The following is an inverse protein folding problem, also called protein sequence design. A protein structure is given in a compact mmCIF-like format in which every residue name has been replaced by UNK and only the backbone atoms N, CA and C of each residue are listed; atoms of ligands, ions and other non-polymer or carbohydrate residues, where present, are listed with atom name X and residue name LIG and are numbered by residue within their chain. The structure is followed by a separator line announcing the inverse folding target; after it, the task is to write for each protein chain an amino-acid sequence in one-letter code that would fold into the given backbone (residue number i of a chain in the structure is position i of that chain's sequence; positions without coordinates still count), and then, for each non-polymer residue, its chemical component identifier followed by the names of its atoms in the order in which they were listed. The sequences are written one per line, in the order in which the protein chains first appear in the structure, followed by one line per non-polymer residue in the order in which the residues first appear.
data_IF_600658992642
#
_entry.id   IF_600658992642
#
_cell.length_a   1.000
_cell.length_b   1.000
_cell.length_c   1.000
_cell.angle_alpha   90.00
_cell.angle_beta   90.00
_cell.angle_gamma   90.00
#
_symmetry.space_group_name_H-M   'P 1'
#
loop_
_entity.id
_entity.type
_entity.pdbx_description
1 polymer ?
#
# COMPACT_ATOMS: atom_id res chain seq x y z
N UNK A 1 17.03 4.75 -11.42
CA UNK A 1 16.20 6.33 -11.28
C UNK A 1 15.84 6.49 -10.06
N UNK A 2 16.14 7.64 -9.23
CA UNK A 2 15.42 8.13 -8.38
C UNK A 2 13.82 8.92 -8.26
N UNK A 3 13.44 8.45 -7.60
CA UNK A 3 11.57 8.62 -7.53
C UNK A 3 11.25 9.73 -6.24
N UNK A 4 10.27 10.69 -6.72
CA UNK A 4 10.13 11.51 -5.67
C UNK A 4 8.34 11.80 -5.58
N UNK A 5 7.56 11.96 -4.82
CA UNK A 5 6.33 11.66 -4.51
C UNK A 5 6.05 13.48 -4.60
N UNK A 6 5.39 13.81 -5.15
CA UNK A 6 4.92 15.46 -5.42
C UNK A 6 3.20 14.94 -5.72
N UNK A 7 2.68 16.34 -5.51
CA UNK A 7 1.08 16.71 -5.93
C UNK A 7 0.86 16.55 -7.36
N UNK A 8 -0.24 15.86 -7.58
CA UNK A 8 -0.65 16.20 -9.40
C UNK A 8 -0.11 17.22 -9.86
N UNK A 9 -0.46 18.32 -9.39
CA UNK A 9 -0.52 19.78 -10.17
C UNK A 9 1.16 19.99 -10.69
N UNK A 10 1.96 19.40 -10.02
CA UNK A 10 3.37 19.59 -10.31
C UNK A 10 3.91 18.84 -11.45
N UNK A 11 3.16 17.73 -11.65
CA UNK A 11 3.31 16.66 -12.42
C UNK A 11 3.20 17.44 -14.51
N UNK A 12 2.55 18.98 -14.38
CA UNK A 12 1.75 19.16 -15.64
C UNK A 12 2.82 19.98 -15.61
N UNK A 13 3.57 20.45 -14.91
CA UNK A 13 4.92 21.77 -14.90
C UNK A 13 6.20 21.47 -15.68
N UNK A 14 6.55 22.52 -16.54
CA UNK A 14 7.92 22.26 -17.36
C UNK A 14 8.79 22.22 -15.65
N UNK A 15 9.20 23.16 -15.18
CA UNK A 15 9.93 24.04 -13.94
C UNK A 15 9.01 23.07 -12.38
N UNK A 16 8.59 22.39 -11.74
CA UNK A 16 8.08 22.21 -10.76
C UNK A 16 8.69 22.04 -8.88
N UNK A 17 7.99 22.83 -8.24
CA UNK A 17 8.69 23.13 -7.15
C UNK A 17 8.56 21.88 -6.65
N UNK A 18 9.28 21.48 -6.01
CA UNK A 18 9.10 20.07 -4.90
C UNK A 18 8.83 20.23 -3.89
N UNK A 19 7.95 19.84 -2.91
CA UNK A 19 7.64 19.94 -1.76
C UNK A 19 8.77 19.98 -0.96
N UNK A 20 8.62 20.32 0.20
CA UNK A 20 10.01 20.54 1.39
C UNK A 20 10.56 19.32 1.29
N UNK A 21 9.73 18.03 1.87
CA UNK A 21 10.78 16.90 1.81
C UNK A 21 11.22 16.34 0.56
N UNK A 22 10.70 16.34 -0.30
CA UNK A 22 11.29 15.59 -1.70
C UNK A 22 12.21 16.44 -1.95
N UNK A 23 12.57 17.90 -1.52
CA UNK A 23 13.27 18.87 -1.68
C UNK A 23 14.84 18.53 -1.34
N UNK A 24 14.67 17.86 0.30
CA UNK A 24 15.21 17.18 1.14
C UNK A 24 16.16 16.29 0.73
N UNK A 25 15.51 14.80 0.20
CA UNK A 25 15.46 13.75 -0.41
C UNK A 25 16.45 14.04 -1.84
N UNK A 26 16.27 15.51 -2.47
CA UNK A 26 16.68 15.04 -3.63
C UNK A 26 18.09 15.32 -3.07
N UNK A 27 18.47 16.67 -2.17
CA UNK A 27 19.75 16.85 -1.67
C UNK A 27 20.46 16.25 -1.30
N UNK A 28 20.36 15.00 -0.37
CA UNK A 28 20.72 13.88 -0.31
C UNK A 28 20.51 12.98 -0.78
N UNK A 29 20.35 12.80 -2.04
CA UNK A 29 20.54 12.41 -3.05
C UNK A 29 21.98 12.65 -3.57
N UNK A 30 21.82 14.14 -3.61
CA UNK A 30 23.46 14.52 -4.65
C UNK A 30 23.31 14.09 -5.75
N UNK A 31 22.30 14.38 -6.79
CA UNK A 31 22.04 14.21 -8.29
C UNK A 31 23.19 14.98 -9.24
N UNK A 32 23.67 13.98 -10.20
CA UNK A 32 24.60 14.54 -11.05
C UNK A 32 23.77 15.70 -11.99
N UNK A 33 24.09 16.57 -12.83
CA UNK A 33 23.71 17.39 -13.91
C UNK A 33 23.45 16.57 -14.98
N UNK A 34 22.12 16.37 -15.52
CA UNK A 34 21.78 15.32 -16.21
C UNK A 34 20.91 14.32 -16.07
N UNK A 35 21.35 13.80 -14.78
CA UNK A 35 20.60 12.77 -13.97
C UNK A 35 19.11 12.88 -14.21
N UNK A 36 18.40 11.28 -14.63
CA UNK A 36 17.20 11.47 -14.66
C UNK A 36 16.38 11.30 -13.45
N UNK A 37 15.35 11.81 -13.12
CA UNK A 37 14.70 11.60 -11.84
C UNK A 37 13.04 11.29 -12.37
N UNK A 38 12.21 10.71 -11.57
CA UNK A 38 10.73 10.09 -11.65
C UNK A 38 10.05 10.98 -10.48
N UNK A 39 9.10 11.98 -11.32
CA UNK A 39 8.29 12.17 -10.38
C UNK A 39 6.68 11.73 -10.57
N UNK A 40 6.18 11.47 -9.35
CA UNK A 40 4.85 10.81 -9.51
C UNK A 40 4.15 11.09 -7.96
N UNK A 41 2.55 10.75 -8.07
CA UNK A 41 1.47 11.39 -7.42
C UNK A 41 0.71 10.74 -6.68
N UNK A 42 1.16 9.49 -6.82
CA UNK A 42 0.94 8.60 -5.79
C UNK A 42 -0.80 7.95 -6.27
N UNK A 43 -1.14 8.72 -7.21
CA UNK A 43 -2.61 8.22 -8.48
C UNK A 43 -2.49 7.92 -9.66
N UNK A 44 -1.80 7.14 -9.77
CA UNK A 44 -1.38 6.37 -11.38
C UNK A 44 -0.74 7.60 -12.25
N UNK A 45 -0.51 8.70 -12.11
CA UNK A 45 0.41 9.70 -13.01
C UNK A 45 1.48 9.81 -12.17
N UNK A 46 2.83 10.14 -13.78
CA UNK A 46 4.38 10.03 -13.26
C UNK A 46 4.98 10.86 -14.80
N UNK A 47 6.28 11.62 -14.14
CA UNK A 47 6.57 11.95 -15.45
C UNK A 47 8.86 11.98 -15.30
N UNK A 48 9.31 11.84 -16.21
CA UNK A 48 10.61 11.71 -15.90
C UNK A 48 11.12 13.17 -15.98
N UNK A 49 12.16 13.92 -15.28
CA UNK A 49 13.11 15.41 -15.56
C UNK A 49 13.98 14.76 -15.28
N UNK A 50 15.14 15.88 -15.96
CA UNK A 50 16.40 16.25 -15.81
C UNK A 50 16.44 16.85 -14.52
N UNK A 51 17.75 16.63 -13.96
CA UNK A 51 18.27 17.96 -13.22
C UNK A 51 19.24 18.73 -13.51
N UNK A 52 18.97 19.61 -13.85
CA UNK A 52 19.82 20.83 -13.98
C UNK A 52 20.45 21.44 -12.88
N UNK A 53 21.42 21.67 -12.44
CA UNK A 53 22.55 21.59 -11.19
C UNK A 53 22.92 22.95 -11.35
N UNK A 54 22.47 23.88 -10.67
CA UNK A 54 23.20 25.68 -10.74
C UNK A 54 24.20 25.91 -10.29
N UNK A 55 25.06 26.31 -11.13
CA UNK A 55 26.93 26.93 -10.71
C UNK A 55 26.34 27.77 -9.99
N UNK A 56 25.66 28.40 -8.80
CA UNK A 56 26.05 29.07 -7.58
C UNK A 56 26.17 29.15 -6.09
N UNK A 57 27.24 29.96 -5.62
CA UNK A 57 28.00 30.04 -4.91
C UNK A 57 27.08 29.58 -3.61
N UNK A 58 27.77 27.96 -3.29
CA UNK A 58 27.45 27.49 -1.89
C UNK A 58 26.43 26.36 -1.61
N UNK A 59 25.23 26.66 -2.39
CA UNK A 59 23.98 25.78 -2.08
C UNK A 59 24.09 25.06 -3.51
N UNK A 60 23.72 23.68 -3.55
CA UNK A 60 23.46 23.14 -5.06
C UNK A 60 21.91 23.25 -5.25
N UNK A 61 21.57 24.19 -6.26
CA UNK A 61 20.07 24.96 -6.54
C UNK A 61 19.71 23.46 -7.50
N UNK A 62 18.86 22.90 -7.64
CA UNK A 62 18.57 22.28 -8.74
C UNK A 62 17.07 22.69 -9.33
N UNK A 63 17.09 22.48 -10.27
CA UNK A 63 15.88 23.14 -11.39
C UNK A 63 15.84 21.49 -11.91
N UNK A 64 14.45 21.57 -12.68
CA UNK A 64 14.06 20.10 -12.85
C UNK A 64 13.41 20.69 -14.33
N UNK A 65 13.81 19.67 -15.32
CA UNK A 65 13.51 20.14 -16.87
C UNK A 65 12.71 18.65 -17.34
N UNK A 66 11.63 18.74 -18.18
CA UNK A 66 11.24 17.41 -18.35
C UNK A 66 12.09 16.60 -19.72
N UNK A 67 12.24 15.62 -19.10
CA UNK A 67 13.21 14.65 -19.84
C UNK A 67 12.85 14.55 -21.66
N UNK A 68 11.67 14.78 -22.17
CA UNK A 68 10.64 15.09 -23.10
C UNK A 68 10.86 16.06 -24.00
N UNK A 69 11.71 17.24 -23.19
CA UNK A 69 11.35 18.96 -23.74
C UNK A 69 12.95 18.82 -24.59
N UNK A 70 13.68 17.75 -23.82
CA UNK A 70 15.09 17.92 -24.78
C UNK A 70 14.76 17.26 -26.25
N UNK A 71 13.85 16.66 -27.26
CA UNK A 71 13.85 16.27 -27.66
C UNK A 71 12.59 16.48 -28.85
N UNK A 72 11.58 17.27 -28.10
CA UNK A 72 10.15 17.30 -28.83
C UNK A 72 9.90 18.46 -28.88
N UNK A 73 9.21 19.05 -29.58
CA UNK A 73 8.74 20.18 -29.21
C UNK A 73 7.12 20.34 -28.54
N UNK A 74 6.54 19.14 -28.51
CA UNK A 74 4.97 18.69 -27.98
C UNK A 74 5.00 18.22 -26.58
N UNK A 75 4.83 18.93 -25.42
CA UNK A 75 5.06 18.82 -23.98
C UNK A 75 3.36 17.72 -23.61
N UNK A 76 4.54 16.73 -23.80
CA UNK A 76 3.27 15.36 -23.27
C UNK A 76 2.90 15.69 -22.22
N UNK A 77 1.14 15.03 -21.84
CA UNK A 77 0.87 15.15 -20.84
C UNK A 77 1.56 14.07 -20.01
N UNK A 78 1.42 14.22 -18.33
CA UNK A 78 2.02 13.24 -17.49
C UNK A 78 2.09 11.61 -17.74
N UNK A 79 2.22 10.78 -17.95
CA UNK A 79 2.36 9.13 -17.94
C UNK A 79 1.40 8.98 -16.94
N UNK A 80 0.40 7.65 -17.02
CA UNK A 80 -0.57 7.48 -16.44
C UNK A 80 -0.50 5.87 -16.34
N UNK A 81 -0.93 5.16 -15.63
CA UNK A 81 -1.20 3.86 -15.52
C UNK A 81 -2.90 3.30 -14.49
N UNK A 82 -3.60 2.70 -15.07
CA UNK A 82 -4.59 2.23 -14.82
C UNK A 82 -4.94 1.59 -13.08
N UNK A 83 -5.81 2.55 -12.04
CA UNK A 83 -5.64 1.98 -10.95
C UNK A 83 -6.31 0.47 -11.45
N UNK A 84 -5.23 0.16 -10.04
CA UNK A 84 -4.87 -1.04 -9.68
C UNK A 84 -6.56 -1.89 -9.12
N UNK A 85 -6.61 -3.37 -9.26
CA UNK A 85 -8.40 -3.44 -8.63
C UNK A 85 -8.34 -3.69 -7.38
N UNK A 86 -9.28 -3.39 -6.94
CA UNK A 86 -9.44 -3.44 -5.28
C UNK A 86 -8.84 -4.56 -4.34
N UNK A 87 -8.22 -3.98 -3.26
CA UNK A 87 -7.36 -5.35 -2.44
C UNK A 87 -7.50 -4.63 -1.27
N UNK A 88 -8.44 -4.88 -0.20
CA UNK A 88 -8.01 -4.58 1.17
C UNK A 88 -7.34 -5.81 1.93
N UNK A 89 -6.25 -4.84 2.82
CA UNK A 89 -6.37 -5.65 4.03
C UNK A 89 -6.73 -5.49 5.18
N UNK A 90 -7.52 -5.98 6.05
CA UNK A 90 -7.81 -5.55 7.78
C UNK A 90 -6.74 -6.79 8.55
N UNK A 91 -5.57 -5.50 8.94
CA UNK A 91 -4.88 -6.58 9.57
C UNK A 91 -4.55 -6.11 10.73
N UNK A 92 -4.78 -6.82 11.72
CA UNK A 92 -4.38 -6.50 13.34
C UNK A 92 -3.17 -6.06 13.70
N UNK A 93 -2.79 -4.90 14.61
CA UNK A 93 -1.72 -3.96 14.60
C UNK A 93 -0.91 -4.68 14.83
N UNK A 94 0.13 -5.38 14.62
CA UNK A 94 1.30 -5.72 15.31
C UNK A 94 2.50 -4.96 15.88
N UNK A 95 2.90 -5.48 17.20
CA UNK A 95 4.22 -4.33 17.83
C UNK A 95 5.25 -4.36 17.02
N UNK A 96 5.43 -3.13 17.60
CA UNK A 96 6.98 -2.42 16.87
C UNK A 96 7.13 -2.66 15.43
N UNK A 97 7.95 -3.06 14.73
CA UNK A 97 8.74 -3.27 13.18
C UNK A 97 8.10 -4.35 12.66
N UNK A 98 7.51 -4.98 13.07
CA UNK A 98 6.31 -6.07 12.75
C UNK A 98 5.00 -5.62 11.53
N UNK A 99 5.02 -4.48 12.39
CA UNK A 99 3.54 -3.69 11.60
C UNK A 99 4.18 -2.72 10.49
N UNK A 100 5.55 -2.03 10.22
CA UNK A 100 5.80 -0.97 9.63
C UNK A 100 6.12 -2.27 8.79
N UNK A 101 6.85 -3.17 8.79
CA UNK A 101 7.29 -4.06 7.69
C UNK A 101 5.90 -4.18 6.84
N UNK A 102 4.90 -4.89 7.69
CA UNK A 102 3.79 -5.29 6.63
C UNK A 102 2.98 -4.28 5.70
N UNK A 103 3.02 -2.83 6.65
CA UNK A 103 2.83 -2.15 5.34
C UNK A 103 3.77 -1.82 4.10
N UNK A 104 4.88 -1.75 4.68
CA UNK A 104 6.16 -2.22 3.64
C UNK A 104 5.49 -3.17 2.89
N UNK A 105 5.61 -4.31 3.01
CA UNK A 105 5.35 -5.28 1.86
C UNK A 105 3.72 -5.48 1.10
N UNK A 106 3.05 -4.80 2.06
CA UNK A 106 1.60 -4.80 1.48
C UNK A 106 1.50 -3.70 0.35
N UNK A 107 2.50 -2.78 0.81
CA UNK A 107 2.68 -1.59 -0.42
C UNK A 107 2.77 -1.94 -1.42
N UNK A 108 4.20 -2.20 -1.70
CA UNK A 108 4.88 -3.57 -2.74
C UNK A 108 4.15 -4.69 -3.47
N UNK A 109 3.62 -5.36 -2.67
CA UNK A 109 2.31 -6.05 -3.60
C UNK A 109 1.52 -5.70 -4.09
N UNK A 110 0.94 -4.24 -4.10
CA UNK A 110 -0.16 -3.19 -4.99
C UNK A 110 -1.58 -3.44 -3.98
N UNK A 111 -1.56 -3.57 -2.57
CA UNK A 111 -2.72 -3.59 -1.59
C UNK A 111 -3.27 -1.99 -1.90
N UNK A 112 -4.24 -1.89 -2.40
CA UNK A 112 -5.19 -0.46 -2.47
C UNK A 112 -5.57 0.21 -1.30
N UNK A 113 -5.48 -0.92 -0.50
CA UNK A 113 -6.23 -0.12 0.93
C UNK A 113 -5.86 -0.72 2.10
N UNK A 114 -5.07 -0.11 3.48
CA UNK A 114 -4.89 -1.25 4.74
C UNK A 114 -5.45 -0.48 5.70
N UNK A 115 -6.35 -1.01 6.86
CA UNK A 115 -7.23 -1.17 7.67
C UNK A 115 -6.41 -1.87 9.06
N UNK A 116 -5.40 -0.46 9.43
CA UNK A 116 -5.38 -1.31 10.73
C UNK A 116 -6.30 -1.54 12.00
N UNK A 117 -6.68 -2.63 12.28
CA UNK A 117 -7.81 -3.21 13.39
C UNK A 117 -7.41 -3.31 14.66
N UNK A 118 -7.68 -2.81 15.32
CA UNK A 118 -7.92 -3.10 17.20
C UNK A 118 -8.79 -4.32 17.09
N UNK A 119 -8.41 -5.38 17.68
CA UNK A 119 -9.08 -6.53 18.34
C UNK A 119 -9.21 -6.67 19.74
N UNK A 120 -10.48 -7.75 20.36
CA UNK A 120 -9.70 -8.11 21.81
C UNK A 120 -8.47 -8.27 22.02
N UNK A 121 -7.85 -9.23 21.53
CA UNK A 121 -6.94 -9.84 21.55
C UNK A 121 -5.16 -9.22 20.78
N UNK A 122 -5.68 -8.06 20.39
CA UNK A 122 -4.73 -7.27 19.87
C UNK A 122 -3.66 -6.18 21.21
N UNK A 123 -2.48 -7.06 21.21
CA UNK A 123 -1.88 -6.91 22.31
C UNK A 123 -1.32 -5.46 22.46
N UNK A 124 -0.98 -4.43 20.67
CA UNK A 124 -0.93 -2.79 20.75
C UNK A 124 -2.61 -2.41 20.74
N UNK A 125 -2.16 -1.17 21.90
CA UNK A 125 -3.07 -0.36 22.42
C UNK A 125 -3.23 1.03 21.83
N UNK A 126 -3.73 1.60 20.78
CA UNK A 126 -3.84 3.19 20.34
C UNK A 126 -4.83 4.22 21.06
N UNK A 127 -4.44 4.66 21.80
CA UNK A 127 -5.71 5.81 22.34
C UNK A 127 -5.92 6.55 20.88
N UNK A 128 -7.27 6.85 20.93
CA UNK A 128 -8.03 7.52 19.98
C UNK A 128 -7.08 9.03 19.69
N UNK A 129 -6.89 9.49 20.53
CA UNK A 129 -6.00 11.09 19.98
C UNK A 129 -4.85 10.85 19.50
N UNK A 130 -4.12 9.57 19.58
CA UNK A 130 -2.99 8.71 18.95
C UNK A 130 -2.85 8.43 17.40
N UNK A 131 -4.45 7.86 16.66
CA UNK A 131 -4.58 7.08 15.91
C UNK A 131 -4.18 8.18 14.71
N UNK A 132 -4.23 9.73 14.26
CA UNK A 132 -4.29 9.94 13.18
C UNK A 132 -2.62 10.37 13.33
N UNK A 133 -1.59 10.52 14.49
CA UNK A 133 -0.49 10.36 14.24
C UNK A 133 -0.01 9.12 13.83
N UNK A 134 -0.23 8.34 14.19
CA UNK A 134 0.10 6.61 13.56
C UNK A 134 -0.31 6.22 12.22
N UNK A 135 -1.20 6.84 11.81
CA UNK A 135 -1.91 7.32 10.62
C UNK A 135 -0.73 7.58 9.58
N UNK A 136 -0.61 8.85 9.85
CA UNK A 136 0.55 9.60 8.81
C UNK A 136 2.07 9.15 9.19
N UNK A 137 2.08 8.17 10.41
CA UNK A 137 4.03 7.54 10.46
C UNK A 137 3.58 6.38 9.19
N UNK A 138 2.28 5.71 8.84
CA UNK A 138 2.99 4.24 8.34
C UNK A 138 1.94 5.51 6.68
N UNK A 139 1.89 6.32 6.22
CA UNK A 139 1.65 6.48 5.22
C UNK A 139 2.75 7.26 4.54
N UNK A 140 4.11 7.52 5.24
CA UNK A 140 5.67 7.62 5.42
C UNK A 140 5.63 6.58 4.71
N UNK A 141 5.98 5.30 5.62
CA UNK A 141 5.59 4.07 5.58
C UNK A 141 5.99 3.65 3.66
N UNK A 142 4.47 3.41 3.62
CA UNK A 142 3.87 3.30 2.51
C UNK A 142 4.56 4.30 1.31
N UNK A 143 4.85 5.71 1.54
CA UNK A 143 5.33 6.31 0.16
C UNK A 143 7.09 5.93 0.04
N UNK A 144 7.53 5.24 1.25
CA UNK A 144 8.97 4.68 1.10
C UNK A 144 8.78 3.76 0.25
N UNK A 145 8.32 2.47 0.82
CA UNK A 145 7.47 1.56 0.11
C UNK A 145 7.44 1.42 -1.48
N UNK A 146 6.66 2.72 -2.21
CA UNK A 146 6.34 2.50 -3.21
C UNK A 146 7.35 3.59 -3.89
N UNK A 147 7.97 4.25 -3.68
CA UNK A 147 9.26 4.70 -4.28
C UNK A 147 10.27 3.77 -4.73
N UNK A 148 10.30 2.32 -3.64
CA UNK A 148 11.16 1.40 -3.87
C UNK A 148 11.14 0.58 -5.10
N UNK A 149 9.65 0.13 -5.09
CA UNK A 149 9.07 -1.10 -5.48
C UNK A 149 8.57 -0.74 -7.13
N UNK A 150 8.61 0.84 -7.60
CA UNK A 150 7.75 1.60 -8.90
C UNK A 150 6.67 1.51 -8.62
N UNK A 151 5.98 1.54 -7.37
CA UNK A 151 4.55 1.34 -7.80
C UNK A 151 4.06 3.26 -7.59
N UNK A 152 2.88 3.52 -8.74
CA UNK A 152 2.58 4.67 -9.46
C UNK A 152 0.88 4.91 -8.12
N UNK A 153 0.81 3.84 -7.91
CA UNK A 153 -0.58 3.93 -6.76
C UNK A 153 0.03 3.69 -5.36
N UNK A 154 -0.09 4.67 -4.23
CA UNK A 154 -0.09 4.61 -2.73
C UNK A 154 -1.80 3.54 -2.05
N UNK A 155 -1.59 2.87 -1.91
CA UNK A 155 -2.28 2.91 -0.68
C UNK A 155 -2.96 3.89 -0.07
N UNK A 156 -4.44 3.72 0.29
CA UNK A 156 -5.22 4.58 1.39
C UNK A 156 -4.75 3.65 2.70
N UNK A 157 -3.87 4.30 3.80
CA UNK A 157 -4.25 3.51 5.01
C UNK A 157 -4.98 4.37 6.03
N UNK A 158 -6.00 3.50 6.40
CA UNK A 158 -6.78 4.24 7.74
C UNK A 158 -6.45 4.43 9.07
N UNK A 159 -6.78 5.50 9.87
CA UNK A 159 -6.69 5.73 10.80
C UNK A 159 -6.91 4.11 11.58
N UNK A 160 -6.35 3.76 12.97
CA UNK A 160 -6.80 2.24 13.72
C UNK A 160 -8.13 2.41 13.82
N UNK A 161 -8.85 1.54 13.74
CA UNK A 161 -10.05 1.01 13.31
C UNK A 161 -10.48 0.43 15.04
N UNK A 162 -11.52 0.05 16.06
CA UNK A 162 -12.13 -0.89 16.45
C UNK A 162 -12.49 -2.32 15.74
N UNK A 163 -12.63 -3.66 16.17
CA UNK A 163 -13.01 -4.44 15.47
C UNK A 163 -14.58 -4.46 15.36
N UNK A 164 -15.15 -4.25 15.96
CA UNK A 164 -16.75 -3.63 15.32
C UNK A 164 -16.30 -3.11 14.14
N UNK A 165 -16.08 -1.66 14.47
CA UNK A 165 -15.73 -0.98 13.50
C UNK A 165 -15.50 -1.33 12.14
N UNK A 166 -14.93 -2.19 12.14
CA UNK A 166 -14.17 -2.61 10.48
C UNK A 166 -14.62 -3.59 9.94
N UNK A 167 -15.76 -4.26 10.69
CA UNK A 167 -16.78 -4.83 10.09
C UNK A 167 -17.99 -3.98 8.90
N UNK A 168 -17.87 -2.91 9.79
CA UNK A 168 -18.98 -1.92 8.21
C UNK A 168 -18.38 -1.60 7.39
N UNK A 169 -16.87 -1.66 7.58
CA UNK A 169 -16.22 -0.75 6.50
C UNK A 169 -16.07 -2.40 5.22
N UNK A 170 -16.07 -3.13 5.46
CA UNK A 170 -16.57 -4.28 4.21
C UNK A 170 -17.61 -4.14 3.35
N UNK A 171 -17.26 -3.17 1.89
CA UNK A 171 -18.26 -3.13 0.81
C UNK A 171 -17.97 -4.20 -0.02
N UNK A 172 -18.89 -4.38 -0.91
CA UNK A 172 -19.26 -4.91 -2.52
C UNK A 172 -17.83 -5.88 -2.76
N UNK A 173 -17.19 -6.50 -1.50
CA UNK A 173 -15.54 -7.02 -1.92
C UNK A 173 -16.01 -8.28 -1.38
N UNK A 174 -15.39 -9.77 -2.33
CA UNK A 174 -15.04 -10.84 -1.77
C UNK A 174 -14.27 -10.50 -0.46
N UNK A 175 -14.71 -10.61 0.27
CA UNK A 175 -13.99 -10.90 1.97
C UNK A 175 -13.46 -12.60 2.34
N UNK A 176 -12.60 -12.78 2.74
CA UNK A 176 -11.81 -13.64 2.98
C UNK A 176 -11.19 -13.21 4.75
N UNK A 177 -10.87 -14.17 5.32
CA UNK A 177 -10.51 -14.35 6.85
C UNK A 177 -9.68 -15.54 6.90
N UNK A 178 -7.94 -15.42 7.36
CA UNK A 178 -7.49 -16.30 7.66
C UNK A 178 -7.92 -16.57 9.26
N UNK A 179 -8.26 -18.05 9.41
CA UNK A 179 -8.52 -18.78 10.42
C UNK A 179 -8.15 -19.97 10.62
N UNK A 180 -7.89 -20.04 11.86
CA UNK A 180 -7.41 -21.39 12.45
C UNK A 180 -8.95 -22.19 13.75
N UNK A 181 -9.59 -23.15 12.43
CA UNK A 181 -10.63 -23.63 12.95
C UNK A 181 -10.24 -25.40 12.77
N UNK A 182 -11.49 -25.92 13.54
CA UNK A 182 -10.52 -27.42 13.79
C UNK A 182 -12.37 -27.99 13.04
N UNK A 183 -12.48 -28.59 12.21
CA UNK A 183 -11.31 -28.56 11.43
C UNK A 183 -10.92 -27.40 10.42
N UNK A 184 -9.86 -27.51 9.55
CA UNK A 184 -9.16 -26.30 8.83
C UNK A 184 -10.02 -26.24 7.89
N UNK A 185 -10.00 -24.84 7.39
CA UNK A 185 -11.06 -24.68 6.13
C UNK A 185 -10.12 -24.74 5.06
N UNK A 186 -10.49 -24.52 3.45
CA UNK A 186 -9.70 -24.71 2.76
C UNK A 186 -8.52 -23.73 2.45
N UNK A 187 -7.74 -24.28 1.67
CA UNK A 187 -6.52 -22.88 1.42
C UNK A 187 -6.95 -22.13 0.90
N UNK A 188 -6.35 -21.12 0.76
CA UNK A 188 -6.82 -19.51 0.23
C UNK A 188 -6.66 -20.16 -1.15
N UNK A 189 -5.94 -20.41 -1.90
CA UNK A 189 -5.91 -20.68 -3.47
C UNK A 189 -6.55 -21.89 -3.67
N UNK A 190 -7.25 -22.39 -3.32
CA UNK A 190 -8.03 -23.57 -3.43
C UNK A 190 -9.34 -22.95 -3.65
N UNK A 191 -9.81 -22.00 -2.75
CA UNK A 191 -11.19 -21.70 -2.07
C UNK A 191 -11.23 -20.33 -3.19
N UNK A 192 -9.98 -19.41 -3.76
CA UNK A 192 -10.05 -18.82 -5.28
C UNK A 192 -10.11 -19.38 -6.04
N UNK A 193 -9.89 -20.87 -6.67
CA UNK A 193 -9.71 -21.48 -7.84
C UNK A 193 -10.98 -21.95 -7.78
N UNK A 194 -11.99 -22.81 -6.80
CA UNK A 194 -13.18 -22.93 -6.89
C UNK A 194 -14.19 -22.70 -6.94
N UNK A 195 -14.15 -20.95 -6.78
CA UNK A 195 -15.35 -20.02 -7.13
C UNK A 195 -15.10 -18.78 -8.06
N UNK A 196 -14.22 -19.49 -9.01
CA UNK A 196 -13.86 -19.07 -10.16
C UNK A 196 -14.54 -18.73 -11.40
N UNK A 197 -15.80 -20.00 -11.08
CA UNK A 197 -16.93 -20.15 -12.11
C UNK A 197 -18.34 -19.01 -12.35
N UNK A 198 -17.84 -18.05 -11.68
CA UNK A 198 -18.85 -16.88 -11.97
C UNK A 198 -17.69 -15.94 -12.26
N UNK A 199 -18.02 -15.66 -13.47
CA UNK A 199 -17.41 -14.08 -14.37
C UNK A 199 -17.12 -13.05 -13.11
N UNK A 200 -16.86 -12.09 -13.16
CA UNK A 200 -16.39 -10.82 -12.67
C UNK A 200 -15.45 -9.98 -11.55
N UNK A 201 -14.72 -9.09 -11.90
CA UNK A 201 -14.74 -7.98 -10.76
C UNK A 201 -14.74 -8.21 -9.46
N UNK A 202 -14.52 -9.02 -8.82
CA UNK A 202 -14.61 -9.00 -7.28
C UNK A 202 -13.34 -8.21 -6.96
N UNK A 203 -13.75 -7.32 -6.22
CA UNK A 203 -12.73 -6.66 -4.96
C UNK A 203 -12.87 -7.39 -4.16
N UNK A 204 -11.30 -7.51 -3.76
CA UNK A 204 -11.04 -8.67 -2.90
C UNK A 204 -10.72 -8.03 -1.37
N UNK A 205 -11.24 -8.38 0.35
CA UNK A 205 -10.67 -7.95 1.59
C UNK A 205 -10.29 -9.16 2.19
N UNK A 206 -9.03 -9.07 3.09
CA UNK A 206 -8.58 -10.07 3.85
C UNK A 206 -8.68 -9.39 5.34
N UNK A 207 -9.07 -10.24 6.25
CA UNK A 207 -9.16 -9.87 7.54
C UNK A 207 -7.76 -11.23 7.88
N UNK A 208 -6.86 -10.41 8.62
CA UNK A 208 -5.64 -11.59 9.76
C UNK A 208 -6.38 -11.21 11.14
N UNK A 209 -6.09 -11.99 11.73
CA UNK A 209 -6.03 -11.74 13.12
C UNK A 209 -4.77 -11.55 13.49
N UNK A 210 -4.50 -10.77 15.49
CA UNK A 210 -3.44 -10.97 16.04
C UNK A 210 -2.75 -12.09 16.13
N UNK A 211 -1.31 -11.96 16.91
CA UNK A 211 -1.09 -12.97 17.60
C UNK A 211 -1.74 -14.53 18.21
N UNK A 212 -2.76 -13.80 18.92
CA UNK A 212 -3.55 -14.54 19.62
C UNK A 212 -4.67 -14.81 18.79
N UNK A 213 -4.57 -14.68 17.67
CA UNK A 213 -5.99 -14.61 16.59
C UNK A 213 -7.32 -14.14 17.17
N UNK A 214 -8.26 -14.09 16.25
CA UNK A 214 -9.54 -13.84 16.74
C UNK A 214 -10.34 -14.29 18.01
N UNK A 215 -11.29 -13.33 18.74
CA UNK A 215 -12.35 -14.45 19.93
C UNK A 215 -12.85 -15.10 19.32
N UNK A 216 -13.72 -16.08 19.46
CA UNK A 216 -14.74 -16.76 19.31
C UNK A 216 -16.06 -16.43 18.75
N UNK A 217 -16.35 -15.01 19.45
CA UNK A 217 -17.41 -13.89 19.14
C UNK A 217 -16.79 -13.14 18.04
N UNK A 218 -15.55 -12.71 17.92
CA UNK A 218 -15.18 -11.97 16.87
C UNK A 218 -15.35 -12.48 15.64
N UNK A 219 -14.87 -13.79 15.90
CA UNK A 219 -14.62 -14.82 14.92
C UNK A 219 -15.72 -15.17 13.99
N UNK A 220 -17.08 -15.43 14.85
CA UNK A 220 -18.31 -15.89 14.85
C UNK A 220 -19.02 -14.08 13.55
N UNK A 221 -18.44 -13.77 14.20
CA UNK A 221 -19.37 -12.16 13.24
C UNK A 221 -18.57 -11.97 12.50
N UNK A 222 -17.26 -12.39 12.03
CA UNK A 222 -16.50 -12.58 10.79
C UNK A 222 -17.01 -13.37 9.70
N UNK A 223 -17.13 -14.12 10.39
CA UNK A 223 -18.03 -15.53 9.07
C UNK A 223 -18.98 -15.19 8.56
N UNK A 224 -20.30 -14.55 9.41
CA UNK A 224 -20.96 -13.82 8.72
C UNK A 224 -20.90 -13.14 7.09
N UNK A 225 -19.78 -12.60 7.20
CA UNK A 225 -19.31 -12.06 6.08
C UNK A 225 -17.91 -12.40 5.52
N UNK A 226 -17.07 -12.80 5.59
CA UNK A 226 -16.16 -14.04 5.07
C UNK A 226 -16.18 -14.95 5.05
N UNK A 227 -15.20 -15.36 3.83
CA UNK A 227 -14.59 -16.91 3.80
C UNK A 227 -14.06 -17.15 4.48
N UNK A 228 -13.98 -18.24 5.77
CA UNK A 228 -12.69 -18.79 6.43
C UNK A 228 -11.74 -19.15 5.58
N UNK A 229 -10.23 -19.13 5.65
CA UNK A 229 -9.50 -19.60 4.65
C UNK A 229 -8.03 -20.26 5.54
N UNK A 230 -7.27 -21.53 4.99
CA UNK A 230 -6.32 -21.64 5.78
C UNK A 230 -5.38 -20.98 4.81
N UNK A 231 -3.93 -21.14 5.44
CA UNK A 231 -2.75 -20.37 4.82
C UNK A 231 -1.76 -21.49 4.68
N UNK A 232 -2.17 -22.65 5.18
CA UNK A 232 -1.31 -23.81 5.12
C UNK A 232 -1.36 -24.67 6.43
N UNK A 233 -0.57 -25.54 6.43
CA UNK A 233 -0.34 -26.74 7.78
C UNK A 233 0.30 -26.45 8.90
N UNK A 234 0.87 -24.75 8.65
CA UNK A 234 1.80 -24.37 9.77
C UNK A 234 0.65 -23.29 10.11
N UNK A 235 1.12 -22.87 11.98
CA UNK A 235 0.48 -21.59 11.75
C UNK A 235 1.57 -20.10 11.48
N UNK A 236 1.21 -19.37 11.36
CA UNK A 236 1.98 -18.16 10.70
C UNK A 236 2.10 -17.14 11.72
N UNK A 237 2.52 -16.64 12.09
CA UNK A 237 2.66 -14.95 12.52
C UNK A 237 1.22 -14.29 11.64
N UNK A 238 1.27 -13.24 12.89
CA UNK A 238 0.70 -12.20 12.09
C UNK A 238 1.06 -11.48 10.87
N UNK A 239 2.08 -10.95 10.99
CA UNK A 239 2.90 -10.08 9.79
C UNK A 239 3.07 -10.97 8.51
N UNK A 240 3.15 -12.30 8.84
CA UNK A 240 3.34 -13.60 8.07
C UNK A 240 2.26 -14.01 7.46
N UNK A 241 1.47 -14.30 7.41
CA UNK A 241 0.25 -14.28 7.33
C UNK A 241 -0.53 -13.65 6.49
N UNK A 242 -0.23 -12.20 7.08
CA UNK A 242 -0.88 -11.35 6.25
C UNK A 242 -0.23 -11.09 4.52
N UNK A 243 0.82 -10.66 4.65
CA UNK A 243 1.85 -10.80 3.47
C UNK A 243 1.81 -11.96 2.83
N UNK A 244 0.92 -13.25 3.07
CA UNK A 244 1.01 -14.60 2.24
C UNK A 244 -0.37 -14.22 1.30
N UNK A 245 -1.40 -13.95 2.50
CA UNK A 245 -2.60 -14.01 1.99
C UNK A 245 -3.05 -12.97 0.71
N UNK A 246 -2.06 -11.43 1.29
CA UNK A 246 -1.65 -10.80 0.12
C UNK A 246 -1.10 -11.11 -1.25
N UNK A 247 -0.14 -11.93 -0.93
CA UNK A 247 0.66 -11.77 -1.56
C UNK A 247 0.07 -12.88 -2.89
N UNK A 248 -0.83 -14.00 -2.73
CA UNK A 248 -1.92 -15.27 -3.40
C UNK A 248 -2.89 -14.45 -3.79
N UNK A 249 -3.65 -13.26 -3.43
CA UNK A 249 -4.48 -12.50 -3.68
C UNK A 249 -4.06 -11.83 -4.84
N UNK A 250 -2.76 -10.55 -4.50
CA UNK A 250 -2.61 -9.93 -5.77
C UNK A 250 -2.14 -10.92 -7.04
N UNK A 251 -1.12 -11.81 -7.03
CA UNK A 251 -1.04 -12.99 -7.59
C UNK A 251 -2.19 -12.97 -8.67
N UNK A 252 -3.50 -13.66 -7.65
CA UNK A 252 -4.20 -14.09 -8.44
C UNK A 252 -5.22 -13.29 -9.12
N UNK A 253 -5.47 -11.68 -8.99
CA UNK A 253 -5.93 -10.80 -9.15
C UNK A 253 -5.46 -10.45 -10.75
N UNK A 254 -3.77 -10.25 -10.79
CA UNK A 254 -2.76 -10.14 -11.65
C UNK A 254 -3.18 -11.05 -12.68
N UNK A 255 -3.55 -12.59 -12.69
CA UNK A 255 -3.69 -13.45 -13.43
C UNK A 255 -4.96 -13.32 -14.31
N UNK A 256 -6.14 -12.45 -14.23
CA UNK A 256 -7.76 -12.29 -14.37
C UNK A 256 -7.41 -10.87 -15.37
#
# INVERSE_FOLDING_TARGET
MHRLLVHSEALKLDSPQLPKEAANHLKVLRPKDGEEIELFDGKGAWRVYKVVVGSGSGRADFRLVPSELLNSPTAQLPNSVQRPKPLTLFACVTKGSRWDWTIEKATELGVTRIVPVISERTIVRIPKEDRAAKRERWMRIAEDAARQSDAKWLPEILEPVDFADSLALVKETRCLVGALTNPPPRLILDELLHSSTSTSHFNYSLFVGPEGDFTPDELKSLIEIATPVSFGPTILRAETAAIFGVSVLAAFIAGK
#
